data_IF_723804015731
#
_entry.id   IF_723804015731
#
_cell.length_a   1.000
_cell.length_b   1.000
_cell.length_c   1.000
_cell.angle_alpha   90.00
_cell.angle_beta   90.00
_cell.angle_gamma   90.00
#
_symmetry.space_group_name_H-M   'P 1'
#
loop_
_entity.id
_entity.type
_entity.pdbx_description
1 polymer ?
#
# COMPACT_ATOMS: atom_id res chain seq x y z
N UNK A 1 22.82 -61.17 -49.15
CA UNK A 1 22.51 -61.29 -47.54
C UNK A 1 22.41 -59.89 -46.84
N UNK A 2 21.45 -59.90 -45.83
CA UNK A 2 20.12 -60.43 -45.49
C UNK A 2 18.76 -59.16 -45.69
N UNK A 3 17.82 -59.68 -45.59
CA UNK A 3 16.59 -59.85 -45.80
C UNK A 3 16.18 -58.97 -44.44
N UNK A 4 14.97 -58.65 -44.21
CA UNK A 4 13.29 -58.89 -44.86
C UNK A 4 12.37 -57.69 -44.65
N UNK A 5 11.65 -56.90 -45.21
CA UNK A 5 10.26 -57.29 -44.62
C UNK A 5 9.73 -56.30 -45.77
N UNK A 6 8.10 -57.12 -46.35
CA UNK A 6 7.34 -57.36 -46.98
C UNK A 6 6.23 -56.55 -46.51
N UNK A 7 6.09 -55.43 -46.65
CA UNK A 7 4.51 -54.78 -47.96
C UNK A 7 2.85 -54.75 -47.41
N UNK A 8 2.23 -54.32 -48.12
CA UNK A 8 0.86 -53.68 -48.12
C UNK A 8 -0.49 -53.86 -46.95
N UNK A 9 -1.22 -52.99 -47.23
CA UNK A 9 -2.37 -52.95 -48.31
C UNK A 9 -3.02 -51.46 -47.58
N UNK A 10 -3.33 -50.19 -48.81
CA UNK A 10 -4.67 -50.22 -49.76
C UNK A 10 -6.08 -50.35 -49.50
N UNK A 11 -6.76 -49.66 -49.05
CA UNK A 11 -8.41 -49.46 -49.45
C UNK A 11 -8.62 -48.12 -49.35
N UNK A 12 -9.06 -46.86 -50.36
CA UNK A 12 -10.35 -46.90 -50.92
C UNK A 12 -11.97 -46.73 -50.29
N UNK A 13 -12.81 -46.04 -50.33
CA UNK A 13 -13.44 -45.20 -51.72
C UNK A 13 -14.34 -44.63 -51.11
N UNK A 14 -15.25 -43.75 -51.63
CA UNK A 14 -16.69 -42.86 -52.23
C UNK A 14 -17.52 -42.82 -50.90
N UNK A 15 -18.37 -41.84 -51.11
CA UNK A 15 -19.90 -41.96 -51.40
C UNK A 15 -20.83 -41.32 -50.01
N UNK A 16 -21.01 -40.20 -50.13
CA UNK A 16 -22.36 -39.23 -50.30
C UNK A 16 -23.68 -40.04 -49.90
N UNK A 17 -24.20 -38.77 -49.64
CA UNK A 17 -26.33 -37.95 -49.64
C UNK A 17 -26.66 -39.27 -48.65
N UNK A 18 -27.44 -38.93 -48.35
CA UNK A 18 -28.82 -37.43 -48.08
C UNK A 18 -30.02 -37.67 -47.67
N UNK A 19 -30.52 -36.43 -46.84
CA UNK A 19 -31.20 -36.22 -46.55
C UNK A 19 -33.51 -37.31 -46.60
N UNK A 20 -33.54 -37.19 -45.55
CA UNK A 20 -35.17 -37.37 -45.43
C UNK A 20 -35.30 -36.62 -43.71
N UNK A 21 -36.21 -35.36 -44.18
CA UNK A 21 -37.60 -34.90 -44.19
C UNK A 21 -38.17 -36.20 -42.81
N UNK A 22 -39.32 -35.61 -42.04
CA UNK A 22 -40.28 -35.79 -41.71
C UNK A 22 -40.71 -34.41 -40.92
N UNK A 23 -42.26 -34.04 -41.11
CA UNK A 23 -42.78 -33.04 -40.58
C UNK A 23 -44.08 -33.78 -39.82
N UNK A 24 -44.71 -33.19 -38.80
CA UNK A 24 -46.19 -33.41 -38.18
C UNK A 24 -46.33 -34.08 -37.23
N UNK A 25 -46.51 -32.93 -35.83
CA UNK A 25 -48.32 -33.14 -35.46
C UNK A 25 -47.96 -33.61 -33.51
N UNK A 26 -48.04 -32.85 -33.25
CA UNK A 26 -48.92 -32.40 -31.81
C UNK A 26 -49.56 -33.45 -30.70
N UNK A 27 -49.55 -33.00 -29.27
CA UNK A 27 -49.94 -31.60 -28.64
C UNK A 27 -49.51 -30.94 -27.76
N UNK A 28 -49.20 -29.30 -27.19
CA UNK A 28 -49.15 -29.09 -26.06
C UNK A 28 -50.16 -29.38 -24.89
N UNK A 29 -48.79 -29.81 -23.79
CA UNK A 29 -49.84 -29.53 -22.83
C UNK A 29 -48.19 -28.43 -21.61
N UNK A 30 -48.85 -27.84 -20.63
CA UNK A 30 -48.32 -26.53 -20.10
C UNK A 30 -47.49 -27.12 -18.77
N UNK A 31 -45.96 -27.51 -18.57
CA UNK A 31 -45.39 -27.79 -17.23
C UNK A 31 -44.37 -27.22 -17.36
N UNK A 32 -44.28 -26.17 -16.20
CA UNK A 32 -42.95 -25.11 -15.74
C UNK A 32 -42.43 -25.77 -15.26
N UNK A 33 -41.02 -26.06 -15.47
CA UNK A 33 -39.48 -26.24 -14.88
C UNK A 33 -38.66 -25.74 -15.12
N UNK A 34 -37.92 -25.41 -13.94
CA UNK A 34 -37.18 -24.83 -13.19
C UNK A 34 -35.64 -25.38 -13.86
N UNK A 35 -34.57 -24.71 -14.97
CA UNK A 35 -32.99 -24.49 -15.22
C UNK A 35 -32.29 -23.76 -14.99
N UNK A 36 -31.86 -23.34 -13.81
CA UNK A 36 -30.91 -22.25 -13.71
C UNK A 36 -29.46 -23.05 -14.13
N UNK A 37 -28.49 -22.03 -14.95
CA UNK A 37 -27.27 -22.57 -15.09
C UNK A 37 -26.46 -22.69 -14.15
N UNK A 38 -25.79 -23.18 -14.04
CA UNK A 38 -24.33 -23.29 -12.87
C UNK A 38 -23.03 -22.49 -13.12
N UNK A 39 -23.32 -21.15 -13.36
CA UNK A 39 -21.99 -20.58 -13.66
C UNK A 39 -21.47 -19.83 -11.88
N UNK A 40 -20.61 -20.44 -11.40
CA UNK A 40 -19.55 -20.15 -10.86
C UNK A 40 -19.00 -18.68 -11.33
N UNK A 41 -19.37 -17.48 -10.36
CA UNK A 41 -18.32 -16.78 -10.63
C UNK A 41 -17.13 -16.19 -9.65
N UNK A 42 -16.26 -16.45 -9.43
CA UNK A 42 -14.91 -15.58 -8.56
C UNK A 42 -14.62 -14.29 -8.46
N UNK A 43 -15.23 -14.02 -7.10
CA UNK A 43 -14.88 -12.51 -6.84
C UNK A 43 -13.72 -12.07 -7.24
N UNK A 44 -13.30 -11.66 -8.55
CA UNK A 44 -12.22 -10.70 -8.21
C UNK A 44 -12.26 -8.94 -7.65
N UNK A 45 -11.25 -8.59 -6.38
CA UNK A 45 -11.23 -7.63 -5.80
C UNK A 45 -10.51 -6.00 -6.88
N UNK A 46 -11.13 -5.40 -6.92
CA UNK A 46 -11.49 -4.25 -7.34
C UNK A 46 -12.15 -3.25 -8.39
N UNK A 47 -12.73 -2.76 -7.94
CA UNK A 47 -13.39 -1.35 -8.29
C UNK A 47 -14.64 -1.54 -9.01
N UNK A 48 -15.67 -1.53 -8.69
CA UNK A 48 -17.28 -0.97 -8.93
C UNK A 48 -17.80 -0.24 -7.58
N UNK A 49 -17.51 1.18 -7.48
CA UNK A 49 -18.39 2.07 -6.75
C UNK A 49 -19.11 2.57 -7.42
N UNK A 50 -20.41 1.95 -8.24
CA UNK A 50 -21.46 2.28 -8.61
C UNK A 50 -22.62 2.64 -7.64
N UNK A 51 -23.29 3.22 -7.44
CA UNK A 51 -24.67 4.10 -6.66
C UNK A 51 -24.98 3.05 -5.75
N UNK A 52 -24.90 3.50 -4.72
CA UNK A 52 -25.77 2.58 -3.04
C UNK A 52 -26.87 1.71 -3.54
N UNK A 53 -27.80 2.38 -4.49
CA UNK A 53 -28.73 1.47 -5.07
C UNK A 53 -28.81 0.53 -5.75
N UNK A 54 -28.03 0.03 -6.29
CA UNK A 54 -28.43 -0.80 -7.68
C UNK A 54 -27.79 -2.42 -7.26
N UNK A 55 -26.73 -2.54 -6.07
CA UNK A 55 -26.87 -3.33 -5.66
C UNK A 55 -27.46 -4.41 -5.11
N UNK A 56 -28.59 -3.65 -4.01
CA UNK A 56 -29.35 -4.12 -3.43
C UNK A 56 -30.75 -4.76 -4.17
N UNK A 57 -30.79 -4.94 -5.64
CA UNK A 57 -32.06 -5.32 -6.33
C UNK A 57 -31.83 -7.06 -6.77
N UNK A 58 -30.72 -6.84 -6.59
CA UNK A 58 -30.50 -8.51 -7.02
C UNK A 58 -30.66 -9.69 -6.54
N UNK A 59 -30.59 -9.46 -5.03
CA UNK A 59 -31.37 -10.11 -3.81
C UNK A 59 -32.73 -10.03 -2.84
N UNK A 60 -33.56 -9.13 -3.59
CA UNK A 60 -34.57 -8.87 -2.27
C UNK A 60 -34.38 -8.53 -0.89
N UNK A 61 -33.31 -8.32 -0.87
CA UNK A 61 -32.61 -8.04 0.21
C UNK A 61 -33.10 -6.29 0.59
N UNK A 62 -34.32 -6.99 1.77
CA UNK A 62 -34.72 -5.16 2.63
C UNK A 62 -33.68 -4.07 2.63
N UNK A 63 -33.95 -2.68 2.27
CA UNK A 63 -33.29 -1.90 2.48
C UNK A 63 -32.90 -1.48 3.94
N UNK A 64 -31.74 -0.83 4.46
CA UNK A 64 -31.50 -0.25 5.16
C UNK A 64 -32.08 0.90 5.93
N UNK A 65 -32.71 1.06 7.12
CA UNK A 65 -32.91 1.90 7.66
C UNK A 65 -31.96 2.68 8.56
N UNK A 66 -31.94 4.38 8.35
CA UNK A 66 -31.12 4.57 9.35
C UNK A 66 -31.49 4.79 10.68
N UNK A 67 -32.69 3.54 11.11
CA UNK A 67 -33.25 3.29 12.49
C UNK A 67 -32.28 1.96 12.88
N UNK A 68 -32.44 1.14 11.91
CA UNK A 68 -31.13 0.24 12.04
C UNK A 68 -29.79 0.44 11.69
N UNK A 69 -29.46 1.21 11.44
CA UNK A 69 -28.07 1.60 11.40
C UNK A 69 -27.82 2.11 12.50
N UNK A 70 -28.62 3.28 13.21
CA UNK A 70 -28.19 3.26 14.69
C UNK A 70 -28.49 2.41 15.82
N UNK A 71 -28.99 1.36 15.35
CA UNK A 71 -29.66 0.05 16.39
C UNK A 71 -27.97 -0.76 16.23
N UNK A 72 -27.59 -1.23 14.83
CA UNK A 72 -26.33 -1.83 14.61
C UNK A 72 -24.76 -1.25 15.25
N UNK A 73 -24.67 0.15 15.42
CA UNK A 73 -23.81 0.60 15.78
C UNK A 73 -23.97 0.53 17.38
N UNK A 74 -25.18 1.17 18.03
CA UNK A 74 -25.54 0.33 19.12
C UNK A 74 -25.15 -0.72 19.78
N UNK A 75 -25.77 -2.06 19.56
CA UNK A 75 -25.67 -3.32 19.55
C UNK A 75 -23.58 -3.92 19.68
N UNK A 76 -23.10 -2.55 18.13
CA UNK A 76 -21.64 -3.09 18.23
C UNK A 76 -20.83 -2.52 19.38
N UNK A 77 -20.87 -1.72 19.70
CA UNK A 77 -21.01 -0.57 21.64
C UNK A 77 -20.66 -1.23 22.51
N UNK A 78 -22.49 -1.95 22.79
CA UNK A 78 -21.75 -3.11 23.66
C UNK A 78 -21.63 -4.44 23.61
N UNK A 79 -20.73 -4.28 22.66
CA UNK A 79 -20.36 -6.20 22.14
C UNK A 79 -20.61 -7.08 22.00
N UNK A 80 -21.94 -7.00 21.52
CA UNK A 80 -22.88 -7.22 20.78
C UNK A 80 -21.85 -8.64 19.87
N UNK A 81 -22.16 -9.82 20.18
CA UNK A 81 -21.24 -10.63 18.21
C UNK A 81 -22.28 -10.61 17.27
N UNK A 82 -21.47 -10.50 16.22
CA UNK A 82 -22.38 -10.24 14.77
C UNK A 82 -23.25 -11.73 14.28
N UNK A 83 -22.98 -12.63 15.29
CA UNK A 83 -24.01 -14.00 15.34
C UNK A 83 -25.16 -13.53 15.86
N UNK A 84 -25.33 -12.90 17.03
CA UNK A 84 -26.74 -12.68 18.19
C UNK A 84 -26.95 -11.30 17.38
N UNK A 85 -26.60 -10.35 16.78
CA UNK A 85 -26.91 -9.58 16.10
C UNK A 85 -28.63 -9.86 15.48
N UNK A 86 -28.43 -10.75 14.90
CA UNK A 86 -29.45 -11.29 13.91
C UNK A 86 -30.84 -11.30 14.43
N UNK A 87 -30.82 -11.01 15.85
CA UNK A 87 -31.50 -11.75 16.68
C UNK A 87 -32.70 -10.32 17.14
N UNK A 88 -31.66 -9.34 17.04
CA UNK A 88 -32.11 -7.47 16.98
C UNK A 88 -32.46 -7.06 15.63
N UNK A 89 -31.92 -7.44 14.65
CA UNK A 89 -32.31 -6.59 13.47
C UNK A 89 -32.99 -8.33 12.84
N UNK A 90 -34.42 -7.68 12.79
CA UNK A 90 -35.39 -8.54 11.87
C UNK A 90 -35.08 -8.84 10.40
N UNK A 91 -35.20 -10.18 9.95
CA UNK A 91 -35.21 -10.04 8.68
C UNK A 91 -33.41 -9.71 8.14
N UNK A 92 -32.14 -9.81 8.82
CA UNK A 92 -31.17 -9.83 8.65
C UNK A 92 -30.11 -10.42 8.90
N UNK A 93 -29.78 -11.36 7.84
CA UNK A 93 -28.61 -12.13 8.34
C UNK A 93 -27.43 -11.68 8.48
N UNK A 94 -26.52 -12.40 9.55
CA UNK A 94 -25.12 -12.22 9.98
C UNK A 94 -24.13 -12.40 8.92
N UNK A 95 -24.36 -12.36 7.74
CA UNK A 95 -23.40 -11.68 6.64
C UNK A 95 -24.12 -10.68 6.44
N UNK A 96 -25.06 -10.42 5.91
CA UNK A 96 -26.34 -8.69 5.54
C UNK A 96 -25.24 -7.76 6.62
N UNK A 97 -25.59 -8.18 8.25
CA UNK A 97 -25.12 -7.22 8.74
C UNK A 97 -23.57 -6.71 8.66
N UNK A 98 -22.70 -7.86 8.66
CA UNK A 98 -21.51 -8.02 8.28
C UNK A 98 -21.36 -6.69 7.01
N UNK A 99 -21.73 -7.28 5.92
CA UNK A 99 -21.87 -6.74 4.25
C UNK A 99 -21.80 -4.97 4.64
N UNK A 100 -22.99 -5.10 5.02
CA UNK A 100 -23.39 -3.39 6.20
C UNK A 100 -22.71 -2.63 6.75
N UNK A 101 -22.10 -3.22 8.05
CA UNK A 101 -21.17 -2.26 8.51
C UNK A 101 -19.94 -2.45 7.91
N UNK A 102 -19.61 -2.44 7.02
CA UNK A 102 -18.29 -2.41 6.13
C UNK A 102 -18.41 -1.34 5.18
N UNK A 103 -20.06 -1.34 4.27
CA UNK A 103 -20.55 -0.50 3.44
C UNK A 103 -20.40 1.06 4.29
N UNK A 104 -20.58 0.62 5.24
CA UNK A 104 -21.16 2.00 6.75
C UNK A 104 -19.74 2.87 7.26
N UNK A 105 -18.90 1.59 7.34
CA UNK A 105 -17.33 2.12 7.63
C UNK A 105 -16.48 2.74 6.60
N UNK A 106 -16.44 2.50 5.33
CA UNK A 106 -16.63 3.29 3.96
C UNK A 106 -17.36 4.75 3.21
N UNK A 107 -18.47 4.77 3.93
CA UNK A 107 -19.03 5.97 3.65
C UNK A 107 -18.52 7.28 3.68
N UNK A 108 -19.35 7.95 3.58
CA UNK A 108 -19.13 9.53 3.81
C UNK A 108 -20.67 9.93 5.17
N UNK A 109 -21.45 8.58 4.82
CA UNK A 109 -22.58 9.24 6.08
C UNK A 109 -22.44 9.56 7.75
N UNK A 110 -23.41 9.96 8.08
CA UNK A 110 -23.29 10.73 9.68
C UNK A 110 -23.03 9.20 10.65
N UNK A 111 -22.89 8.35 10.27
CA UNK A 111 -22.38 7.08 11.13
C UNK A 111 -21.32 7.02 10.58
N UNK A 112 -20.80 7.04 9.31
CA UNK A 112 -19.41 6.29 8.44
C UNK A 112 -18.13 6.63 9.60
N UNK A 113 -17.85 7.40 10.34
CA UNK A 113 -16.95 7.97 11.22
C UNK A 113 -17.15 6.86 12.59
N UNK A 114 -17.84 6.68 13.21
CA UNK A 114 -18.12 6.15 14.10
C UNK A 114 -18.26 4.56 13.62
N UNK A 115 -18.99 3.88 12.90
CA UNK A 115 -18.34 2.92 12.30
C UNK A 115 -16.93 2.05 11.66
N UNK A 116 -16.13 3.23 11.19
CA UNK A 116 -14.79 2.88 11.20
C UNK A 116 -13.60 2.94 12.64
N UNK A 117 -14.21 3.56 13.27
CA UNK A 117 -13.72 3.49 14.19
C UNK A 117 -13.91 2.57 15.52
N UNK A 118 -15.28 1.76 15.37
CA UNK A 118 -16.06 0.66 15.74
C UNK A 118 -14.88 -0.71 15.35
N UNK A 119 -14.89 -0.44 13.90
CA UNK A 119 -13.72 -1.56 13.07
C UNK A 119 -12.51 -1.74 13.76
N UNK A 120 -12.31 -0.33 13.55
CA UNK A 120 -10.67 -0.33 14.27
C UNK A 120 -10.51 -0.67 16.04
N UNK A 121 -10.97 -0.40 16.57
CA UNK A 121 -11.52 -1.03 17.86
C UNK A 121 -11.25 -2.83 17.60
N UNK A 122 -12.14 -3.18 17.09
CA UNK A 122 -12.44 -4.20 16.74
C UNK A 122 -11.36 -5.39 16.24
N UNK A 123 -11.17 -4.71 14.95
CA UNK A 123 -9.93 -5.17 14.10
C UNK A 123 -8.68 -5.55 14.56
N UNK A 124 -8.20 -4.57 15.62
CA UNK A 124 -6.68 -4.29 16.21
C UNK A 124 -6.85 -5.30 17.19
N UNK A 125 -8.13 -6.22 17.82
CA UNK A 125 -7.98 -6.80 18.77
C UNK A 125 -8.18 -6.16 19.90
N UNK A 126 -8.56 -6.77 21.31
CA UNK A 126 -8.87 -5.73 22.41
C UNK A 126 -6.87 -5.23 22.67
N UNK A 127 -6.81 -3.83 23.53
CA UNK A 127 -5.44 -3.39 22.69
C UNK A 127 -5.02 -4.38 23.97
N UNK A 128 -3.58 -4.63 23.52
CA UNK A 128 -2.66 -5.52 24.29
C UNK A 128 -1.79 -4.69 25.48
N UNK A 129 -2.57 -4.40 26.59
CA UNK A 129 -1.85 -3.86 28.08
C UNK A 129 -0.64 -4.97 28.64
N UNK A 130 0.29 -4.40 28.62
CA UNK A 130 1.65 -5.08 29.42
C UNK A 130 1.02 -5.63 30.49
N UNK A 131 -0.33 -5.34 31.37
CA UNK A 131 -0.73 -5.99 32.39
C UNK A 131 -1.14 -7.07 32.09
N UNK A 132 -2.16 -7.38 30.99
CA UNK A 132 -2.68 -8.57 30.65
C UNK A 132 -1.35 -9.79 30.01
N UNK A 133 -0.54 -9.52 29.51
CA UNK A 133 0.67 -9.94 29.41
C UNK A 133 0.96 -10.70 30.30
N UNK A 134 1.52 -10.16 31.94
CA UNK A 134 1.98 -9.96 33.14
C UNK A 134 0.82 -11.15 33.61
N UNK A 135 -0.35 -10.99 33.20
CA UNK A 135 -1.40 -11.51 34.08
C UNK A 135 -1.22 -12.92 33.79
N UNK A 136 -1.10 -13.15 31.92
CA UNK A 136 -1.58 -14.24 31.84
C UNK A 136 0.10 -15.38 31.96
N UNK A 137 0.97 -14.93 32.11
CA UNK A 137 1.85 -15.34 32.20
C UNK A 137 1.83 -16.12 33.93
N UNK A 138 1.97 -15.18 34.57
CA UNK A 138 1.55 -15.65 35.71
C UNK A 138 0.69 -16.68 36.33
N UNK A 139 -0.94 -16.70 35.48
CA UNK A 139 -1.72 -17.73 36.05
C UNK A 139 -1.56 -19.08 34.86
N UNK A 140 -0.64 -18.67 33.74
CA UNK A 140 -0.12 -20.28 33.13
C UNK A 140 1.13 -20.44 34.34
N UNK A 141 1.72 -19.91 34.90
CA UNK A 141 3.02 -20.51 36.00
C UNK A 141 2.39 -21.14 37.40
N UNK A 142 0.73 -20.84 37.44
CA UNK A 142 -0.15 -21.56 38.49
C UNK A 142 -0.74 -22.92 37.98
N UNK A 143 -0.78 -23.23 36.19
CA UNK A 143 -1.04 -24.31 35.72
C UNK A 143 -2.06 -23.87 35.00
N UNK A 144 -2.85 -22.56 34.69
CA UNK A 144 -4.16 -22.88 34.00
C UNK A 144 -3.87 -22.75 32.63
N UNK A 145 -4.84 -23.44 31.77
CA UNK A 145 -4.69 -23.74 30.38
C UNK A 145 -5.10 -21.99 29.67
N UNK A 146 -4.74 -21.95 28.71
CA UNK A 146 -4.83 -20.69 28.14
C UNK A 146 -6.28 -20.50 27.87
N UNK A 147 -7.42 -21.07 28.04
CA UNK A 147 -8.98 -21.11 27.82
C UNK A 147 -9.05 -20.13 29.03
N UNK A 148 -8.76 -20.68 30.14
CA UNK A 148 -9.13 -20.40 31.48
C UNK A 148 -8.25 -18.93 31.99
N UNK A 149 -7.40 -18.81 31.21
CA UNK A 149 -6.76 -17.75 31.18
C UNK A 149 -7.30 -16.61 30.44
N UNK A 150 -7.83 -17.24 29.25
CA UNK A 150 -8.65 -16.06 28.30
C UNK A 150 -9.79 -15.13 29.20
N UNK A 151 -10.54 -16.34 30.16
CA UNK A 151 -11.85 -16.30 30.76
C UNK A 151 -10.81 -15.78 32.30
N UNK A 152 -9.67 -15.43 32.87
CA UNK A 152 -9.60 -14.64 33.99
C UNK A 152 -9.67 -13.39 33.45
N UNK A 153 -8.59 -13.47 32.41
CA UNK A 153 -8.45 -12.03 32.04
C UNK A 153 -9.92 -10.97 31.72
N UNK A 154 -10.69 -11.76 31.16
CA UNK A 154 -12.29 -11.18 30.92
C UNK A 154 -12.15 -10.43 29.23
N UNK A 155 -10.74 -10.21 29.46
CA UNK A 155 -10.76 -9.43 27.71
C UNK A 155 -11.29 -9.89 26.05
N UNK A 156 -11.41 -11.24 26.17
CA UNK A 156 -11.50 -12.28 25.14
C UNK A 156 -10.49 -12.64 24.12
N UNK A 157 -9.26 -11.92 24.21
CA UNK A 157 -8.09 -12.63 23.80
C UNK A 157 -8.37 -13.52 22.48
N UNK A 158 -8.68 -14.61 23.18
CA UNK A 158 -8.73 -15.91 22.45
C UNK A 158 -7.52 -16.86 22.94
N UNK A 159 -7.67 -18.13 23.26
CA UNK A 159 -7.01 -19.26 23.94
C UNK A 159 -5.12 -19.08 22.89
N UNK A 160 -5.46 -18.91 21.81
CA UNK A 160 -4.64 -18.85 20.38
C UNK A 160 -3.47 -17.80 20.57
N UNK A 161 -4.33 -16.69 21.21
CA UNK A 161 -3.43 -15.01 21.54
C UNK A 161 -3.00 -15.15 22.97
N UNK A 162 -3.81 -16.00 23.83
CA UNK A 162 -3.23 -16.04 25.40
C UNK A 162 -1.49 -17.10 24.92
N UNK A 163 -2.07 -18.07 24.19
CA UNK A 163 -0.57 -18.90 23.96
C UNK A 163 0.60 -18.12 23.22
N UNK A 164 0.04 -17.02 22.75
CA UNK A 164 1.37 -16.03 22.26
C UNK A 164 2.02 -14.99 23.44
N UNK A 165 1.04 -14.94 24.56
CA UNK A 165 2.00 -14.19 25.19
C UNK A 165 2.48 -14.68 26.03
N UNK A 166 2.44 -16.15 26.49
CA UNK A 166 2.73 -17.07 27.56
C UNK A 166 4.45 -17.21 26.45
N UNK A 167 4.25 -17.69 25.27
CA UNK A 167 5.78 -18.15 24.21
C UNK A 167 6.40 -17.00 24.42
N UNK A 168 6.07 -15.84 23.93
CA UNK A 168 7.35 -14.42 23.91
C UNK A 168 6.51 -13.50 24.54
N UNK A 169 6.85 -13.62 26.25
CA UNK A 169 5.70 -12.38 27.03
C UNK A 169 6.77 -10.67 26.48
N UNK A 170 8.25 -11.01 26.37
CA UNK A 170 8.82 -9.90 26.24
C UNK A 170 8.36 -8.92 24.78
N UNK A 171 7.98 -10.33 23.69
CA UNK A 171 7.89 -8.64 22.86
C UNK A 171 6.87 -8.12 22.87
N UNK A 172 5.67 -8.24 23.96
CA UNK A 172 4.50 -7.38 24.19
C UNK A 172 4.38 -6.51 25.20
N UNK A 173 5.42 -6.87 26.39
CA UNK A 173 6.06 -6.12 27.14
C UNK A 173 7.16 -5.02 27.04
N UNK A 174 7.57 -5.10 25.20
CA UNK A 174 8.52 -4.04 25.19
C UNK A 174 8.69 -4.40 24.04
N UNK A 175 7.62 -3.59 22.87
CA UNK A 175 7.70 -3.58 21.72
C UNK A 175 8.79 -2.86 20.79
N UNK A 176 9.73 -1.94 21.38
CA UNK A 176 10.72 -1.24 20.89
C UNK A 176 11.74 -2.76 20.65
N UNK A 177 11.82 -3.61 21.70
CA UNK A 177 12.97 -4.36 21.57
C UNK A 177 12.96 -5.58 20.56
N UNK A 178 12.46 -5.75 19.51
CA UNK A 178 12.57 -6.14 18.61
C UNK A 178 12.98 -5.49 17.36
N UNK A 179 12.77 -3.87 17.60
CA UNK A 179 13.18 -3.70 16.16
C UNK A 179 14.12 -2.64 16.11
N UNK A 180 14.89 -2.81 17.23
CA UNK A 180 16.60 -2.18 17.79
C UNK A 180 17.52 -3.07 17.64
N UNK A 181 18.45 -3.17 16.76
CA UNK A 181 19.76 -4.15 16.94
C UNK A 181 21.00 -2.88 17.64
N UNK A 182 21.64 -3.73 18.61
CA UNK A 182 22.55 -2.71 19.34
C UNK A 182 23.68 -3.43 18.72
N UNK A 183 24.93 -2.66 18.68
CA UNK A 183 26.46 -2.38 18.20
C UNK A 183 26.70 -3.89 18.40
N UNK A 184 26.49 -4.72 19.36
CA UNK A 184 27.11 -5.72 19.95
C UNK A 184 26.34 -6.75 19.91
N UNK A 185 25.00 -7.10 19.62
CA UNK A 185 23.82 -7.94 18.77
C UNK A 185 24.96 -7.50 17.54
N UNK A 186 24.79 -6.77 16.76
CA UNK A 186 25.41 -6.78 15.05
C UNK A 186 26.74 -7.55 15.03
N UNK A 187 27.99 -7.14 15.91
CA UNK A 187 29.02 -7.71 16.11
C UNK A 187 29.08 -9.36 16.18
N UNK A 188 27.91 -10.12 17.36
CA UNK A 188 27.42 -11.34 17.65
C UNK A 188 26.78 -11.89 16.47
N UNK A 189 25.78 -11.30 15.86
CA UNK A 189 25.15 -11.85 14.71
C UNK A 189 26.16 -11.79 13.22
N UNK A 190 27.27 -11.00 13.15
CA UNK A 190 28.25 -10.96 12.25
C UNK A 190 29.26 -12.10 12.05
N UNK A 191 29.74 -12.51 13.99
CA UNK A 191 30.43 -13.86 14.03
C UNK A 191 29.83 -14.76 13.72
N UNK A 192 28.46 -15.21 14.63
CA UNK A 192 27.44 -16.55 14.11
C UNK A 192 27.58 -16.86 13.36
N UNK A 193 27.05 -15.57 11.75
CA UNK A 193 27.30 -16.06 10.44
C UNK A 193 28.35 -16.47 10.07
N UNK A 194 29.71 -15.87 10.68
CA UNK A 194 30.50 -16.44 9.66
C UNK A 194 31.35 -17.27 10.10
N UNK A 195 30.60 -18.14 11.31
CA UNK A 195 31.02 -19.80 11.37
C UNK A 195 29.54 -20.52 11.13
N UNK A 196 29.46 -20.05 9.91
CA UNK A 196 28.31 -20.85 9.61
C UNK A 196 26.80 -21.51 9.87
N UNK A 197 26.78 -21.31 11.12
CA UNK A 197 25.56 -21.67 11.68
C UNK A 197 24.67 -21.53 11.09
N UNK A 198 23.48 -22.36 11.59
CA UNK A 198 22.03 -22.24 10.83
C UNK A 198 20.94 -21.17 11.62
N UNK A 199 20.54 -20.40 11.10
CA UNK A 199 19.75 -19.48 11.38
C UNK A 199 18.70 -19.72 12.38
N UNK A 200 18.43 -20.76 12.66
CA UNK A 200 17.92 -21.48 13.87
C UNK A 200 18.44 -21.57 14.77
N UNK A 201 19.83 -21.77 14.89
CA UNK A 201 21.29 -22.03 16.24
C UNK A 201 21.46 -20.78 16.42
N UNK A 202 21.50 -19.52 15.27
CA UNK A 202 21.64 -18.95 15.85
C UNK A 202 20.87 -17.78 16.83
N UNK A 203 19.71 -17.98 16.02
CA UNK A 203 18.16 -17.34 16.98
C UNK A 203 18.41 -17.69 18.35
N UNK A 204 18.98 -19.11 18.86
CA UNK A 204 18.77 -19.00 20.15
C UNK A 204 20.00 -18.12 20.98
N UNK A 205 21.06 -17.43 20.46
CA UNK A 205 21.95 -16.19 21.11
C UNK A 205 20.77 -15.06 21.40
N UNK A 206 19.86 -14.63 20.70
CA UNK A 206 18.88 -13.89 20.39
C UNK A 206 17.47 -13.54 20.58
N UNK A 207 17.22 -14.07 22.43
CA UNK A 207 16.16 -14.46 22.54
C UNK A 207 14.84 -13.33 22.67
N UNK A 208 15.16 -12.20 22.29
CA UNK A 208 14.29 -11.11 21.58
C UNK A 208 13.94 -10.86 20.00
N UNK A 209 15.06 -11.68 19.18
CA UNK A 209 15.04 -11.62 17.84
C UNK A 209 14.66 -12.56 16.75
N UNK A 210 13.52 -12.79 16.54
CA UNK A 210 12.97 -13.71 15.25
C UNK A 210 14.55 -14.23 14.34
N UNK A 211 13.95 -15.56 13.93
CA UNK A 211 15.04 -15.98 12.69
C UNK A 211 15.15 -14.52 11.59
N UNK A 212 13.65 -14.06 11.18
CA UNK A 212 13.36 -13.56 10.08
C UNK A 212 14.17 -11.97 10.02
N UNK A 213 13.49 -11.88 11.63
CA UNK A 213 14.66 -10.59 11.99
C UNK A 213 15.92 -10.74 11.95
N UNK A 214 17.02 -11.87 12.58
CA UNK A 214 18.16 -11.54 12.12
C UNK A 214 18.44 -11.72 10.71
N UNK A 215 18.07 -12.78 10.22
CA UNK A 215 17.88 -12.91 8.75
C UNK A 215 18.20 -11.53 7.93
N UNK A 216 17.17 -11.11 7.97
CA UNK A 216 16.95 -9.46 7.57
C UNK A 216 17.85 -8.08 7.65
N UNK A 217 18.51 -8.10 9.16
CA UNK A 217 19.53 -7.78 10.00
C UNK A 217 20.88 -7.97 8.99
N UNK A 218 20.55 -8.85 8.70
CA UNK A 218 22.17 -9.60 8.09
C UNK A 218 21.93 -9.37 6.52
N UNK A 219 21.31 -9.24 6.21
CA UNK A 219 21.04 -9.76 4.21
C UNK A 219 21.40 -7.76 4.15
N UNK A 220 20.29 -6.97 5.03
CA UNK A 220 20.05 -5.51 4.24
C UNK A 220 20.74 -4.65 4.92
N UNK A 221 21.43 -4.87 6.02
CA UNK A 221 22.42 -4.24 6.94
C UNK A 221 23.82 -4.89 7.11
N UNK A 222 23.97 -5.63 7.48
CA UNK A 222 25.70 -5.88 8.03
C UNK A 222 26.15 -6.75 6.97
N UNK A 223 25.76 -7.25 6.10
CA UNK A 223 26.50 -8.17 4.16
C UNK A 223 26.72 -7.20 3.88
N UNK A 224 25.77 -6.06 3.81
CA UNK A 224 26.29 -4.81 2.81
C UNK A 224 27.80 -4.23 3.43
N UNK A 225 27.72 -3.86 4.69
CA UNK A 225 28.79 -2.96 5.20
C UNK A 225 30.61 -3.03 4.31
N UNK A 226 30.78 -4.51 4.16
CA UNK A 226 31.80 -4.85 3.25
C UNK A 226 32.23 -5.25 1.72
N UNK A 227 30.41 -5.00 1.33
CA UNK A 227 30.72 -5.88 -0.47
C UNK A 227 30.24 -4.75 -0.95
N UNK A 228 30.90 -3.70 -2.24
CA UNK A 228 30.06 -2.78 -3.35
C UNK A 228 28.68 -3.19 -3.73
N UNK A 229 28.29 -4.97 -3.26
CA UNK A 229 27.17 -4.82 -3.90
C UNK A 229 25.64 -3.83 -3.38
N UNK A 230 25.86 -3.31 -2.58
CA UNK A 230 24.91 -2.09 -2.02
C UNK A 230 24.55 -1.01 -2.92
N UNK A 231 25.88 -0.55 -3.47
CA UNK A 231 25.59 0.70 -4.41
C UNK A 231 25.10 0.05 -6.22
N UNK A 232 25.07 -1.28 -6.24
CA UNK A 232 24.30 -1.98 -7.06
C UNK A 232 22.67 -2.47 -6.88
N UNK A 233 22.42 -2.84 -5.90
CA UNK A 233 20.83 -3.50 -5.73
C UNK A 233 20.46 -1.75 -5.41
N UNK A 234 20.74 -0.92 -4.75
CA UNK A 234 19.93 0.24 -4.46
C UNK A 234 19.37 0.86 -5.64
N UNK A 235 20.23 1.16 -6.82
CA UNK A 235 20.35 1.30 -8.10
C UNK A 235 19.14 0.25 -9.07
N UNK A 236 18.93 -1.28 -8.76
CA UNK A 236 18.34 -2.03 -9.58
C UNK A 236 16.96 -2.16 -9.49
N UNK A 237 16.41 -0.95 -8.44
CA UNK A 237 15.29 -1.20 -8.24
C UNK A 237 14.75 0.22 -9.07
N UNK A 238 15.43 0.96 -9.36
CA UNK A 238 15.32 2.42 -10.52
C UNK A 238 15.83 2.04 -11.95
N UNK A 239 16.42 0.82 -11.78
CA UNK A 239 17.31 0.92 -13.34
C UNK A 239 16.08 0.76 -14.76
N UNK A 240 15.76 1.38 -15.27
CA UNK A 240 14.56 0.85 -16.36
C UNK A 240 14.89 -0.34 -17.16
N UNK A 241 14.03 -0.73 -17.56
CA UNK A 241 14.15 -1.91 -18.42
C UNK A 241 14.65 -1.40 -19.92
N UNK A 242 15.58 -1.97 -20.31
CA UNK A 242 15.88 -2.15 -21.40
C UNK A 242 15.29 -3.09 -22.21
N UNK A 243 15.51 -2.76 -23.70
CA UNK A 243 14.94 -3.91 -25.02
C UNK A 243 15.61 -5.18 -24.80
N UNK A 244 16.97 -4.80 -24.94
CA UNK A 244 17.76 -6.20 -24.60
C UNK A 244 17.33 -6.91 -23.31
N UNK A 245 17.57 -6.26 -21.86
CA UNK A 245 16.95 -7.04 -20.92
C UNK A 245 15.61 -7.73 -21.41
N UNK A 246 14.22 -7.09 -21.55
CA UNK A 246 13.62 -7.67 -21.91
C UNK A 246 13.48 -8.83 -23.27
N UNK A 247 14.30 -8.83 -24.40
CA UNK A 247 14.54 -9.90 -25.02
C UNK A 247 14.85 -11.23 -23.79
N UNK A 248 16.31 -10.96 -23.10
CA UNK A 248 16.93 -11.81 -22.82
C UNK A 248 15.98 -12.72 -21.40
N UNK A 249 14.99 -11.65 -20.94
CA UNK A 249 14.01 -12.28 -20.29
C UNK A 249 12.94 -13.65 -20.52
N UNK A 250 12.74 -12.89 -21.88
CA UNK A 250 11.66 -13.72 -22.74
C UNK A 250 12.33 -14.62 -23.05
N UNK A 251 13.72 -14.91 -23.38
CA UNK A 251 14.41 -15.97 -24.00
C UNK A 251 14.77 -17.16 -22.73
N UNK A 252 15.14 -16.60 -21.80
CA UNK A 252 15.24 -17.40 -20.62
C UNK A 252 13.57 -17.71 -20.41
N UNK A 253 12.71 -17.00 -20.30
CA UNK A 253 11.43 -17.82 -19.85
C UNK A 253 10.86 -19.20 -20.84
N UNK A 254 11.30 -18.72 -22.52
CA UNK A 254 11.07 -19.94 -23.33
C UNK A 254 11.57 -21.23 -22.84
N UNK A 255 13.16 -20.67 -22.98
CA UNK A 255 13.61 -21.64 -22.21
C UNK A 255 13.69 -23.06 -20.73
N UNK A 256 12.69 -22.18 -19.97
CA UNK A 256 11.73 -23.05 -19.07
C UNK A 256 12.61 -22.80 -17.48
N UNK A 257 13.06 -21.08 -17.92
CA UNK A 257 14.11 -21.01 -16.64
C UNK A 257 12.83 -20.42 -15.50
N UNK A 258 13.24 -20.57 -14.60
CA UNK A 258 12.64 -19.55 -13.06
C UNK A 258 12.49 -18.54 -12.72
N UNK A 259 11.37 -17.86 -12.34
CA UNK A 259 11.72 -16.23 -12.29
C UNK A 259 12.95 -16.02 -11.48
N UNK A 260 13.29 -16.79 -10.82
CA UNK A 260 14.28 -16.43 -9.68
C UNK A 260 15.86 -16.54 -10.56
N UNK A 261 16.19 -17.29 -11.77
CA UNK A 261 16.93 -17.94 -12.44
C UNK A 261 16.92 -16.73 -13.22
N UNK A 262 16.40 -16.02 -13.63
CA UNK A 262 16.10 -15.20 -14.70
C UNK A 262 16.35 -13.94 -13.83
N UNK A 263 16.08 -13.49 -12.48
CA UNK A 263 16.30 -12.53 -12.01
C UNK A 263 17.82 -12.69 -11.47
N UNK A 264 18.54 -13.55 -11.41
CA UNK A 264 19.96 -13.58 -11.33
C UNK A 264 20.78 -13.68 -12.29
N UNK A 265 20.32 -13.52 -13.66
CA UNK A 265 20.74 -13.59 -14.73
C UNK A 265 20.82 -11.94 -15.48
N UNK A 266 19.48 -11.34 -14.59
CA UNK A 266 19.50 -10.13 -15.24
C UNK A 266 19.78 -9.37 -14.07
N UNK A 267 20.60 -9.41 -13.27
CA UNK A 267 20.76 -8.35 -12.25
C UNK A 267 19.51 -7.75 -11.61
N UNK A 268 18.11 -8.92 -11.56
CA UNK A 268 17.30 -7.90 -11.33
C UNK A 268 16.45 -8.63 -9.56
N UNK A 269 15.52 -8.21 -9.62
CA UNK A 269 14.52 -9.47 -8.72
C UNK A 269 13.38 -9.92 -9.35
N UNK A 270 13.39 -10.96 -8.39
CA UNK A 270 12.62 -11.75 -9.45
C UNK A 270 11.16 -11.58 -8.68
N UNK A 271 10.54 -10.62 -8.40
CA UNK A 271 9.25 -9.75 -8.29
C UNK A 271 9.52 -8.71 -9.41
N UNK A 272 10.58 -7.84 -9.78
CA UNK A 272 10.60 -7.27 -10.95
C UNK A 272 10.27 -8.01 -12.55
N UNK A 273 11.08 -8.96 -12.63
CA UNK A 273 11.03 -10.15 -13.67
C UNK A 273 9.35 -10.46 -13.54
N UNK A 274 8.61 -11.01 -12.75
CA UNK A 274 7.77 -11.52 -12.58
C UNK A 274 6.61 -10.43 -12.68
N UNK A 275 6.56 -9.65 -12.00
CA UNK A 275 5.41 -8.29 -12.65
C UNK A 275 6.00 -7.85 -14.54
N UNK A 276 7.16 -7.91 -15.02
CA UNK A 276 7.55 -7.52 -16.17
C UNK A 276 6.92 -8.74 -17.12
N UNK A 277 6.91 -9.96 -16.81
CA UNK A 277 6.13 -11.24 -17.55
C UNK A 277 5.16 -11.01 -17.13
N UNK A 278 3.71 -10.32 -16.08
CA UNK A 278 2.90 -10.21 -16.43
C UNK A 278 2.26 -8.97 -17.06
N UNK A 279 3.40 -8.08 -17.32
CA UNK A 279 3.08 -6.67 -18.29
C UNK A 279 2.71 -7.32 -19.53
N UNK A 280 3.74 -8.29 -19.97
CA UNK A 280 3.23 -8.94 -21.18
C UNK A 280 2.50 -9.74 -21.46
N UNK A 281 1.82 -10.22 -20.39
CA UNK A 281 0.38 -11.16 -20.27
C UNK A 281 0.94 -12.42 -20.21
N UNK A 282 1.84 -13.43 -19.83
CA UNK A 282 2.73 -14.14 -19.96
C UNK A 282 2.66 -15.16 -18.88
N UNK A 283 2.55 -14.36 -17.48
CA UNK A 283 1.94 -14.76 -16.20
C UNK A 283 0.58 -14.36 -15.75
N UNK A 284 -0.46 -14.85 -15.49
CA UNK A 284 -1.86 -14.78 -15.11
C UNK A 284 -2.04 -15.47 -13.90
N UNK A 285 -2.25 -15.12 -12.74
CA UNK A 285 -2.97 -15.88 -11.55
C UNK A 285 -2.24 -17.56 -11.11
N UNK A 286 -1.40 -17.79 -10.85
CA UNK A 286 -0.71 -18.69 -10.25
C UNK A 286 -0.52 -20.04 -11.23
N UNK A 287 -0.97 -19.80 -12.69
CA UNK A 287 -0.02 -20.84 -13.32
C UNK A 287 1.16 -21.29 -13.30
N UNK A 288 1.58 -22.31 -13.60
CA UNK A 288 3.05 -22.72 -13.78
C UNK A 288 3.48 -23.56 -15.48
N UNK A 289 2.26 -23.38 -15.76
CA UNK A 289 2.93 -23.53 -17.49
C UNK A 289 3.51 -22.34 -18.04
N UNK A 290 4.44 -22.31 -19.10
CA UNK A 290 5.09 -21.58 -19.61
C UNK A 290 4.65 -21.59 -20.57
N UNK A 291 4.28 -20.04 -21.42
CA UNK A 291 3.43 -20.31 -22.77
C UNK A 291 4.83 -19.31 -23.62
N UNK A 292 5.46 -20.85 -24.13
CA UNK A 292 6.25 -20.41 -25.30
C UNK A 292 5.70 -19.48 -26.36
N UNK A 293 4.74 -19.67 -26.62
CA UNK A 293 4.51 -19.16 -27.95
C UNK A 293 3.80 -17.72 -28.10
N UNK A 294 3.32 -17.18 -26.63
CA UNK A 294 3.01 -15.74 -26.06
C UNK A 294 4.53 -15.14 -26.51
N UNK A 295 5.32 -16.01 -25.82
CA UNK A 295 6.49 -15.37 -25.43
C UNK A 295 7.41 -14.79 -27.21
N UNK A 296 7.17 -16.35 -28.09
CA UNK A 296 7.84 -15.77 -29.19
C UNK A 296 6.75 -14.65 -30.18
N UNK A 297 5.41 -14.54 -29.48
CA UNK A 297 4.31 -13.89 -30.09
C UNK A 297 5.04 -12.27 -29.53
N UNK A 298 5.86 -12.35 -28.42
CA UNK A 298 6.16 -10.88 -28.39
C UNK A 298 7.28 -10.76 -28.60
N UNK A 299 7.93 -11.69 -28.79
CA UNK A 299 9.42 -11.58 -29.35
C UNK A 299 9.29 -11.03 -30.86
N UNK A 300 8.61 -11.90 -31.52
CA UNK A 300 8.22 -11.39 -32.56
C UNK A 300 8.12 -9.94 -32.67
N UNK A 301 6.88 -9.30 -32.04
CA UNK A 301 6.46 -8.13 -31.84
C UNK A 301 7.28 -7.27 -31.64
N UNK A 302 8.29 -7.14 -31.14
CA UNK A 302 9.61 -6.58 -30.63
C UNK A 302 10.33 -5.48 -31.81
N UNK A 303 9.90 -5.55 -32.63
CA UNK A 303 9.81 -4.63 -34.05
C UNK A 303 9.76 -3.57 -34.05
N UNK A 304 9.18 -2.45 -32.97
CA UNK A 304 9.32 -1.47 -32.68
C UNK A 304 9.41 -1.16 -31.10
N UNK A 305 9.75 -0.04 -31.04
CA UNK A 305 10.40 0.00 -29.44
C UNK A 305 8.94 0.77 -29.18
N UNK A 306 8.35 -0.07 -27.66
CA UNK A 306 6.98 0.22 -27.37
C UNK A 306 7.68 1.38 -25.75
N UNK A 307 8.97 1.74 -25.92
CA UNK A 307 8.84 3.14 -25.75
C UNK A 307 8.26 4.41 -27.18
N UNK A 308 7.28 4.32 -27.25
CA UNK A 308 6.43 5.29 -27.88
C UNK A 308 7.62 6.04 -28.24
N UNK A 309 7.78 5.77 -29.81
CA UNK A 309 8.79 6.47 -30.71
C UNK A 309 8.70 7.88 -30.35
N UNK A 310 9.75 8.51 -29.90
CA UNK A 310 9.56 10.42 -29.94
C UNK A 310 8.34 11.01 -31.06
N UNK A 311 8.15 10.08 -32.16
CA UNK A 311 7.47 10.39 -32.87
C UNK A 311 5.51 9.93 -32.70
N UNK A 312 5.31 8.75 -31.81
CA UNK A 312 4.32 8.20 -31.68
C UNK A 312 3.97 9.12 -30.71
N UNK A 313 4.70 9.33 -29.87
CA UNK A 313 4.21 10.49 -28.26
C UNK A 313 4.14 11.72 -28.30
N UNK A 314 4.19 12.21 -29.63
CA UNK A 314 3.93 12.89 -29.94
C UNK A 314 2.58 13.87 -30.63
N UNK A 315 2.66 12.65 -31.53
CA UNK A 315 1.06 12.30 -32.54
C UNK A 315 0.09 11.83 -31.17
N UNK A 316 0.16 11.07 -30.10
CA UNK A 316 -0.60 10.99 -29.00
C UNK A 316 -0.87 11.81 -28.40
N UNK A 317 0.23 13.13 -28.29
CA UNK A 317 -0.27 14.35 -27.78
C UNK A 317 -0.76 15.10 -28.67
N UNK A 318 -0.52 14.97 -29.35
CA UNK A 318 -1.22 16.48 -30.63
C UNK A 318 -2.61 15.84 -30.92
N UNK A 319 -3.03 14.37 -31.06
CA UNK A 319 -4.44 13.89 -31.35
C UNK A 319 -5.27 14.07 -29.61
N UNK A 320 -4.44 13.99 -28.56
CA UNK A 320 -5.37 14.18 -27.56
C UNK A 320 -5.37 16.06 -27.29
N UNK A 321 -4.41 16.71 -27.84
CA UNK A 321 -4.64 18.30 -27.72
C UNK A 321 -5.81 18.13 -28.98
N UNK A 322 -6.50 17.91 -29.96
CA UNK A 322 -7.50 17.69 -30.67
C UNK A 322 -8.73 17.34 -30.18
N UNK A 323 -9.12 17.43 -28.24
CA UNK A 323 -9.99 17.02 -28.45
C UNK A 323 -10.29 15.41 -28.38
N UNK A 324 -9.46 14.25 -29.19
CA UNK A 324 -9.84 12.88 -28.92
C UNK A 324 -9.69 12.18 -27.78
N UNK A 325 -10.63 11.53 -27.85
CA UNK A 325 -10.41 10.18 -26.44
C UNK A 325 -9.67 9.35 -26.86
N UNK A 326 -9.39 8.58 -25.65
CA UNK A 326 -8.07 7.41 -25.31
C UNK A 326 -8.55 6.27 -26.93
N UNK A 327 -9.56 5.77 -26.45
CA UNK A 327 -9.71 5.51 -27.86
C UNK A 327 -10.39 5.74 -28.99
N UNK A 328 -10.00 6.51 -29.33
CA UNK A 328 -10.27 7.29 -30.88
C UNK A 328 -8.76 7.42 -31.05
N UNK A 329 -7.63 7.89 -30.27
CA UNK A 329 -6.31 8.27 -30.21
C UNK A 329 -5.56 6.13 -31.02
N UNK A 330 -6.31 5.88 -30.18
CA UNK A 330 -6.18 4.16 -30.33
C UNK A 330 -5.83 3.44 -31.60
N UNK A 331 -7.41 4.23 -32.10
CA UNK A 331 -8.20 3.42 -33.06
C UNK A 331 -7.13 4.31 -34.84
N UNK A 332 -7.37 5.29 -34.25
CA UNK A 332 -6.11 6.38 -35.25
C UNK A 332 -4.38 6.17 -35.37
N UNK A 333 -3.82 5.41 -34.10
CA UNK A 333 -2.93 5.03 -34.19
C UNK A 333 -2.76 3.92 -34.22
N UNK A 334 -3.39 3.09 -34.77
CA UNK A 334 -3.34 1.41 -34.43
C UNK A 334 -2.77 1.08 -33.20
N UNK A 335 -3.30 1.50 -31.93
CA UNK A 335 -2.62 0.99 -30.77
C UNK A 335 -3.43 0.32 -29.74
N UNK A 336 -3.04 -0.62 -28.42
CA UNK A 336 -4.47 -0.67 -27.67
C UNK A 336 -4.70 0.47 -26.83
N UNK A 337 -6.31 0.62 -26.54
CA UNK A 337 -6.74 1.60 -25.74
C UNK A 337 -6.00 1.49 -24.37
N UNK A 338 -5.49 0.58 -24.34
CA UNK A 338 -5.31 0.72 -22.29
C UNK A 338 -3.14 1.34 -22.81
N UNK A 339 -2.84 0.85 -23.70
CA UNK A 339 -1.21 1.12 -23.99
C UNK A 339 -2.06 2.80 -24.37
N UNK A 340 -2.51 3.57 -24.51
CA UNK A 340 -2.46 4.80 -24.91
C UNK A 340 -3.30 5.16 -23.68
N UNK A 341 -4.14 4.57 -22.71
CA UNK A 341 -4.68 5.24 -21.50
C UNK A 341 -3.77 5.12 -20.90
N UNK A 342 -3.23 4.67 -20.41
CA UNK A 342 -1.41 3.83 -19.79
C UNK A 342 -0.71 5.49 -19.95
N UNK A 343 -0.32 5.63 -21.08
CA UNK A 343 0.85 6.67 -21.75
C UNK A 343 -0.16 8.06 -21.62
N UNK A 344 -0.95 8.46 -21.70
CA UNK A 344 -1.34 9.52 -21.06
C UNK A 344 -1.63 9.81 -19.94
N UNK A 345 -1.92 8.91 -18.81
CA UNK A 345 -2.07 9.28 -18.10
C UNK A 345 -0.35 9.23 -16.90
N UNK A 346 0.41 8.22 -17.24
CA UNK A 346 2.22 8.39 -17.00
C UNK A 346 2.85 9.53 -17.37
N UNK A 347 2.81 9.50 -18.66
CA UNK A 347 3.63 10.24 -19.62
C UNK A 347 2.96 11.41 -20.48
N UNK A 348 1.30 11.45 -20.89
CA UNK A 348 0.84 12.18 -21.18
C UNK A 348 0.58 14.08 -20.41
N UNK A 349 0.98 13.66 -18.89
CA UNK A 349 0.86 14.68 -17.91
C UNK A 349 2.36 14.81 -17.59
N UNK A 350 2.94 15.14 -18.34
CA UNK A 350 4.50 15.18 -18.31
C UNK A 350 5.05 14.84 -16.69
N UNK A 351 5.36 14.32 -15.91
CA UNK A 351 6.39 13.86 -14.46
C UNK A 351 7.43 14.08 -14.58
N UNK A 352 7.97 14.04 -15.74
CA UNK A 352 9.07 13.31 -15.65
C UNK A 352 10.27 14.48 -16.86
N UNK A 353 9.43 15.58 -17.56
CA UNK A 353 10.11 16.02 -18.61
C UNK A 353 10.95 17.39 -17.65
N UNK A 354 11.91 17.73 -17.86
CA UNK A 354 13.21 18.63 -17.25
C UNK A 354 12.10 20.28 -17.37
N UNK A 355 12.32 21.05 -16.78
CA UNK A 355 11.29 21.86 -17.01
C UNK A 355 12.17 22.80 -18.30
N UNK A 356 11.65 23.15 -19.29
CA UNK A 356 12.28 24.05 -20.52
C UNK A 356 12.49 25.51 -20.08
N UNK A 357 13.59 26.21 -20.41
CA UNK A 357 13.58 27.49 -20.09
C UNK A 357 12.68 28.69 -20.88
N UNK A 358 11.72 28.17 -22.01
CA UNK A 358 10.48 28.78 -22.31
C UNK A 358 9.27 28.55 -21.01
N UNK A 359 9.36 26.82 -20.77
CA UNK A 359 8.16 26.72 -20.08
C UNK A 359 8.17 27.64 -18.68
N UNK A 360 9.54 27.62 -17.64
CA UNK A 360 9.72 28.36 -16.95
C UNK A 360 9.87 30.01 -17.09
N UNK A 361 9.66 30.52 -18.41
CA UNK A 361 9.61 31.83 -18.93
C UNK A 361 8.25 32.15 -18.79
N UNK A 362 7.09 31.32 -19.16
CA UNK A 362 5.99 31.25 -19.39
C UNK A 362 4.97 31.06 -17.56
N UNK A 363 5.65 30.28 -17.31
CA UNK A 363 5.13 29.98 -15.49
C UNK A 363 5.55 31.12 -14.86
N UNK A 364 6.47 32.13 -15.23
CA UNK A 364 7.04 33.44 -14.86
C UNK A 364 6.14 34.72 -15.28
N UNK A 365 5.69 34.17 -16.47
CA UNK A 365 4.68 35.69 -16.70
C UNK A 365 3.35 35.03 -16.38
N UNK A 366 3.24 34.14 -16.55
CA UNK A 366 1.90 34.32 -15.90
C UNK A 366 1.66 34.22 -14.08
N UNK A 367 2.41 34.40 -13.62
CA UNK A 367 2.71 34.58 -11.65
C UNK A 367 2.76 36.01 -12.06
N UNK A 368 3.20 36.54 -12.75
CA UNK A 368 3.42 38.10 -12.95
C UNK A 368 1.71 38.72 -13.31
N UNK A 369 0.98 37.99 -14.12
CA UNK A 369 -0.29 38.31 -14.68
C UNK A 369 -1.32 37.62 -13.68
N UNK A 370 -0.97 37.46 -12.32
CA UNK A 370 -1.53 37.02 -11.14
C UNK A 370 -2.53 35.80 -11.07
N UNK A 371 -2.67 35.10 -12.22
CA UNK A 371 -3.12 33.90 -12.58
C UNK A 371 -2.76 32.64 -10.99
N UNK A 372 -3.91 32.06 -11.17
CA UNK A 372 -3.65 30.74 -9.73
C UNK A 372 -3.03 29.64 -10.29
N UNK A 373 -2.38 29.09 -9.70
CA UNK A 373 -1.63 27.51 -9.95
C UNK A 373 -2.38 26.64 -10.80
N UNK A 374 -3.30 26.82 -10.25
CA UNK A 374 -4.91 25.84 -11.29
C UNK A 374 -4.89 26.30 -12.50
N UNK A 375 -5.07 27.51 -13.21
CA UNK A 375 -4.83 28.15 -14.37
C UNK A 375 -3.64 27.49 -14.79
N UNK A 376 -2.31 28.36 -14.60
CA UNK A 376 -0.71 28.02 -14.71
C UNK A 376 -0.58 26.82 -15.45
N UNK A 377 -1.33 25.79 -14.47
CA UNK A 377 -1.02 24.19 -14.65
C UNK A 377 -2.42 23.53 -16.18
N UNK A 378 -2.79 24.31 -16.59
CA UNK A 378 -4.03 24.12 -17.82
C UNK A 378 -3.44 24.65 -18.92
N UNK A 379 -2.65 26.15 -18.72
CA UNK A 379 -1.96 26.76 -19.96
C UNK A 379 -0.93 25.93 -20.15
N UNK A 380 0.04 26.26 -19.17
CA UNK A 380 1.67 24.86 -19.56
C UNK A 380 1.12 23.58 -19.55
N UNK A 381 0.25 22.95 -19.79
CA UNK A 381 -0.34 21.68 -19.51
C UNK A 381 0.76 20.45 -18.64
N UNK A 382 0.81 21.17 -17.22
CA UNK A 382 1.46 20.01 -16.49
C UNK A 382 0.76 20.39 -15.16
N UNK A 383 1.30 19.30 -14.04
CA UNK A 383 0.33 18.92 -13.17
C UNK A 383 0.17 20.59 -12.26
N UNK A 384 -0.77 20.47 -11.02
CA UNK A 384 -0.85 21.79 -10.34
C UNK A 384 0.57 21.27 -9.39
N UNK A 385 0.55 20.08 -9.05
CA UNK A 385 1.83 19.73 -8.19
C UNK A 385 2.71 20.48 -8.56
N UNK A 386 3.50 20.00 -9.93
CA UNK A 386 4.04 19.78 -10.76
C UNK A 386 4.61 21.44 -10.72
N UNK A 387 3.46 22.57 -11.17
CA UNK A 387 3.78 24.00 -11.31
C UNK A 387 4.05 24.68 -10.24
N UNK A 388 2.97 23.86 -8.71
CA UNK A 388 3.34 24.96 -7.58
C UNK A 388 5.36 24.33 -6.54
N UNK A 389 5.66 23.39 -7.50
CA UNK A 389 6.76 23.16 -7.52
C UNK A 389 8.11 24.09 -7.87
N UNK A 390 7.34 24.40 -9.09
CA UNK A 390 8.42 24.96 -9.63
C UNK A 390 7.94 26.88 -9.25
N UNK A 391 6.78 26.74 -9.19
CA UNK A 391 6.49 28.24 -8.81
C UNK A 391 7.25 28.64 -7.19
N UNK A 392 7.34 27.76 -6.41
CA UNK A 392 8.24 27.52 -5.50
C UNK A 392 9.39 28.03 -5.95
N UNK A 393 10.41 26.95 -6.88
CA UNK A 393 11.55 27.55 -6.60
C UNK A 393 12.21 29.09 -7.63
N UNK A 394 11.04 29.29 -8.17
CA UNK A 394 10.87 30.60 -8.61
C UNK A 394 10.73 31.72 -7.98
N UNK A 395 9.76 31.23 -7.17
CA UNK A 395 9.92 32.66 -6.32
C UNK A 395 10.77 32.29 -5.12
N UNK A 396 11.57 31.23 -5.06
CA UNK A 396 12.72 31.40 -4.05
C UNK A 396 14.31 31.87 -4.69
N UNK A 397 13.98 31.69 -5.66
CA UNK A 397 15.23 32.07 -7.03
C UNK A 397 14.80 33.72 -6.91
N UNK A 398 13.53 34.21 -6.68
CA UNK A 398 13.30 36.02 -7.09
C UNK A 398 13.62 36.46 -5.25
N UNK A 399 13.70 35.61 -4.45
CA UNK A 399 14.33 36.00 -3.26
C UNK A 399 15.94 36.36 -2.78
N UNK A 400 16.50 35.18 -3.88
CA UNK A 400 17.74 35.17 -3.93
C UNK A 400 18.60 36.51 -4.13
N UNK A 401 18.36 37.18 -4.14
CA UNK A 401 19.42 38.45 -3.96
C UNK A 401 20.47 38.86 -2.77
N UNK A 402 20.22 37.91 -1.82
CA UNK A 402 21.21 38.35 -0.80
C UNK A 402 21.90 36.49 -1.17
N UNK A 403 23.28 37.10 -0.97
CA UNK A 403 24.36 35.69 -1.19
C UNK A 403 24.40 35.28 0.10
N UNK A 404 23.29 35.45 1.40
CA UNK A 404 23.82 34.82 2.26
C UNK A 404 22.72 33.73 2.72
N UNK A 405 23.58 32.29 2.67
CA UNK A 405 22.34 31.35 3.29
C UNK A 405 21.70 31.25 4.37
N UNK A 406 20.31 31.37 4.20
CA UNK A 406 19.37 31.27 5.34
C UNK A 406 19.65 30.59 6.30
N UNK A 407 19.85 31.48 7.37
CA UNK A 407 20.56 30.97 8.57
C UNK A 407 19.52 30.68 9.66
N UNK A 408 18.34 29.73 9.32
CA UNK A 408 17.56 29.22 9.86
C UNK A 408 17.59 27.69 10.32
N UNK A 409 18.67 26.87 9.91
CA UNK A 409 18.36 25.98 10.35
C UNK A 409 19.60 25.28 11.58
N UNK A 410 20.65 26.30 11.75
CA UNK A 410 21.47 26.19 13.12
C UNK A 410 20.83 27.23 14.13
N UNK A 411 21.16 26.38 15.42
CA UNK A 411 20.88 27.49 16.53
C UNK A 411 22.24 27.94 17.18
N UNK A 412 22.47 29.29 17.52
CA UNK A 412 23.63 30.11 17.71
C UNK A 412 24.37 29.61 19.15
N UNK A 413 24.72 29.51 19.85
CA UNK A 413 25.19 29.51 20.84
C UNK A 413 24.46 30.53 22.29
N UNK A 414 24.56 31.73 21.46
CA UNK A 414 24.06 33.16 21.77
C UNK A 414 22.10 33.19 21.77
N UNK A 415 21.57 32.61 20.45
CA UNK A 415 20.32 32.15 20.84
C UNK A 415 19.78 30.96 21.56
N UNK A 416 20.44 30.41 22.03
CA UNK A 416 20.13 28.84 22.99
C UNK A 416 20.53 29.56 24.16
N UNK A 417 21.25 30.51 24.46
CA UNK A 417 21.65 30.73 25.71
C UNK A 417 20.59 31.99 26.06
N UNK A 418 19.77 33.06 24.84
CA UNK A 418 18.78 33.38 25.04
C UNK A 418 17.37 33.21 25.04
N UNK A 419 17.45 31.91 24.36
CA UNK A 419 16.31 31.14 24.58
C UNK A 419 15.96 30.77 25.97
N UNK A 420 17.15 29.94 26.83
CA UNK A 420 16.82 29.95 28.15
C UNK A 420 16.28 30.27 28.99
N UNK A 421 16.88 31.70 28.49
CA UNK A 421 17.08 33.00 29.62
C UNK A 421 15.11 33.09 29.48
N UNK A 422 14.84 33.45 28.23
CA UNK A 422 13.36 34.05 27.87
C UNK A 422 12.22 32.79 28.54
N UNK A 423 13.06 31.51 28.49
CA UNK A 423 12.22 30.25 28.94
C UNK A 423 12.10 30.22 30.23
N UNK A 424 13.10 30.62 31.44
CA UNK A 424 13.37 30.70 32.57
C UNK A 424 12.14 31.64 33.33
N UNK A 425 12.31 33.07 32.46
CA UNK A 425 11.70 34.07 32.66
C UNK A 425 9.92 34.11 32.22
N UNK A 426 9.93 32.61 32.21
CA UNK A 426 7.84 32.21 31.96
C UNK A 426 7.51 33.05 30.64
N UNK A 427 8.60 33.11 30.03
CA UNK A 427 7.96 34.17 28.47
C UNK A 427 7.09 33.05 27.55
N UNK A 428 6.18 33.40 26.41
CA UNK A 428 5.93 32.31 25.76
C UNK A 428 6.58 31.71 24.68
N UNK A 429 6.32 30.44 24.23
CA UNK A 429 7.34 30.33 23.18
C UNK A 429 6.89 30.94 22.09
N UNK A 430 5.80 31.44 21.94
CA UNK A 430 5.55 32.55 20.53
C UNK A 430 5.99 34.10 21.03
N UNK A 431 6.21 34.65 22.17
CA UNK A 431 6.83 35.62 22.20
C UNK A 431 8.75 35.33 22.13
N UNK A 432 9.36 34.46 22.86
CA UNK A 432 10.09 33.45 22.06
C UNK A 432 10.84 34.05 20.87
N UNK A 433 9.46 32.98 19.98
CA UNK A 433 10.09 33.43 18.76
C UNK A 433 10.03 34.82 17.95
N UNK A 434 8.88 35.82 18.51
CA UNK A 434 8.90 36.70 17.78
C UNK A 434 10.29 37.66 18.36
N UNK A 435 10.72 37.42 19.66
CA UNK A 435 12.08 37.73 20.05
C UNK A 435 13.59 37.67 19.06
N UNK A 436 13.22 36.25 18.83
CA UNK A 436 14.33 35.70 17.94
C UNK A 436 14.50 35.53 16.49
N UNK A 437 13.23 36.09 16.22
CA UNK A 437 12.96 36.52 14.96
C UNK A 437 13.03 34.95 13.78
N UNK A 438 12.75 34.23 14.59
CA UNK A 438 12.66 32.67 14.42
C UNK A 438 11.19 31.96 14.83
N UNK A 439 10.20 30.67 13.83
CA UNK A 439 9.30 30.62 13.70
C UNK A 439 8.91 29.91 14.63
N UNK A 440 7.84 29.95 15.09
CA UNK A 440 7.46 29.23 16.85
C UNK A 440 7.49 28.07 16.66
N UNK A 441 7.50 27.04 15.93
CA UNK A 441 7.82 25.44 15.97
C UNK A 441 8.62 25.26 15.80
N UNK A 442 10.02 26.12 15.43
CA UNK A 442 11.54 25.87 15.59
C UNK A 442 11.77 26.18 17.01
N UNK A 443 11.34 27.09 17.60
CA UNK A 443 11.47 27.16 19.33
C UNK A 443 10.84 26.13 19.84
N UNK A 444 9.74 25.66 19.75
CA UNK A 444 8.97 24.70 20.18
C UNK A 444 10.26 23.92 20.15
N UNK A 445 10.77 22.91 19.11
CA UNK A 445 11.42 21.77 18.83
C UNK A 445 13.18 22.01 19.54
N UNK A 446 13.11 23.27 19.73
CA UNK A 446 14.97 23.40 20.40
C UNK A 446 14.51 23.06 22.09
N UNK A 447 13.20 23.79 22.75
CA UNK A 447 12.76 24.03 23.72
C UNK A 447 12.16 22.38 24.32
N UNK A 448 11.94 21.56 23.52
CA UNK A 448 11.95 19.87 23.64
C UNK A 448 12.90 19.10 23.42
N UNK A 449 13.87 19.90 22.82
CA UNK A 449 15.48 19.30 22.54
C UNK A 449 16.17 19.28 24.08
N UNK A 450 16.18 20.72 24.59
CA UNK A 450 16.78 21.02 25.82
C UNK A 450 16.34 20.71 26.76
N UNK A 451 14.83 20.42 27.48
CA UNK A 451 14.32 19.46 27.93
C UNK A 451 14.62 17.69 27.60
N UNK A 452 15.36 17.24 26.97
CA UNK A 452 15.67 15.86 27.15
C UNK A 452 16.70 15.54 27.31
N UNK A 453 17.46 16.90 27.23
CA UNK A 453 18.90 16.68 27.32
C UNK A 453 19.52 17.12 28.84
N UNK A 454 18.03 17.59 29.59
CA UNK A 454 18.32 18.07 30.63
C UNK A 454 18.92 19.57 30.97
N UNK A 455 18.92 20.52 30.35
CA UNK A 455 19.30 21.47 30.10
C UNK A 455 17.92 23.15 30.53
N UNK A 456 16.58 22.11 30.57
CA UNK A 456 15.67 23.53 31.10
C UNK A 456 14.63 22.41 31.66
N UNK A 457 14.13 22.75 32.35
CA UNK A 457 12.92 22.83 33.41
C UNK A 457 11.51 22.46 32.55
N UNK A 458 11.01 21.45 33.15
CA UNK A 458 9.28 21.26 33.04
C UNK A 458 8.65 22.11 33.88
N UNK A 459 8.24 23.13 32.64
CA UNK A 459 7.33 23.93 33.74
C UNK A 459 5.55 22.97 34.05
N UNK A 460 6.02 23.75 35.14
CA UNK A 460 4.81 23.01 36.42
C UNK A 460 3.81 24.12 36.39
N UNK A 461 2.52 23.39 35.67
CA UNK A 461 1.55 24.02 36.15
C UNK A 461 1.26 24.98 37.21
N UNK A 462 1.66 25.70 38.11
CA UNK A 462 1.57 26.25 39.62
C UNK A 462 -0.21 26.47 39.18
N UNK A 463 -1.19 25.62 39.89
CA UNK A 463 -2.61 25.46 40.16
C UNK A 463 -2.79 26.86 41.15
N UNK A 464 -2.87 27.81 40.75
CA UNK A 464 -4.01 29.05 41.76
C UNK A 464 -4.66 28.05 42.34
N UNK A 465 -4.49 28.05 44.03
CA UNK A 465 -5.85 27.80 44.85
C UNK A 465 -6.62 28.82 44.18
N UNK A 466 -7.53 28.30 44.44
CA UNK A 466 -9.27 29.06 44.61
C UNK A 466 -8.91 29.98 46.10
N UNK A 467 -9.12 31.19 46.01
CA UNK A 467 -9.87 32.12 47.08
C UNK A 467 -10.75 31.73 48.00
N UNK A 468 -10.96 31.89 49.24
CA UNK A 468 -11.29 31.65 50.30
C UNK A 468 -12.67 31.96 49.48
N UNK A 469 -14.26 31.55 49.96
CA UNK A 469 -15.27 32.34 49.95
C UNK A 469 -15.68 32.23 51.11
N UNK A 470 -15.71 33.51 51.88
CA UNK A 470 -16.17 33.49 52.82
C UNK A 470 -17.84 33.30 53.26
N UNK A 471 -17.91 32.58 54.78
CA UNK A 471 -19.11 31.96 55.18
C UNK A 471 -20.06 33.20 55.46
N UNK A 472 -20.93 33.05 55.37
CA UNK A 472 -22.47 33.93 55.64
C UNK A 472 -23.06 32.79 56.81
N UNK A 473 -22.92 33.38 57.91
CA UNK A 473 -23.74 33.31 59.04
C UNK A 473 -23.94 34.85 59.74
N UNK A 474 -25.40 35.66 59.60
CA UNK A 474 -26.15 36.24 59.78
C UNK A 474 -27.46 36.59 59.43
#
# INVERSE_FOLDING_TARGET
MPWFQIACHRAALVGSRARHLYRNDVPAILAESTHLPKDYISFGRRGFYQSPSLVSRRFGAKAWTPEEEKELIALRKRGVKWSQMKFHLEGRTTLGIIGHMNTLAHGDGPLAKEARDLRRAHRKGIPLVPEDVRRAVQLHDEGLTAKQIDESIGKGHGPARIRQFIRDPAHFLDPQRETRFTPEEDLLLAQLVLEKLRWSEIAKHFPSKSVRTLQSRWEFELRTKDTPSKAVRTNNGRRAWTRRDIEEMLNLYKEGRTTQAIAERLDRTAHQVRWKLNVHGLVRGGHREIDAEAADSVLQGLGVDERVSPDLGEEMRKLASSGMTAPQIALALNQKTNVVRYWLTHNGRNRQSAWTRKEEANVKRLLDEGKSVVQIAEEVGRTKASVQAKVHILKGREIGKSNEPQRYFSWTPEEETRLKELYLEGTTAKAIAAELGRPQHGVNAKIVGNRKAGSLPMKTREISQPADTEAVTS
#
